data_IF_317249490600
#
_entry.id   IF_317249490600
#
_cell.length_a   1.000
_cell.length_b   1.000
_cell.length_c   1.000
_cell.angle_alpha   90.00
_cell.angle_beta   90.00
_cell.angle_gamma   90.00
#
_symmetry.space_group_name_H-M   'P 1'
#
loop_
_entity.id
_entity.type
_entity.pdbx_description
1 polymer ?
#
# COMPACT_ATOMS: atom_id res chain seq x y z
N UNK A 1 -10.18 36.25 -6.76
CA UNK A 1 -10.91 34.61 -6.42
C UNK A 1 -9.60 34.12 -5.46
N UNK A 2 -9.81 33.70 -4.02
CA UNK A 2 -9.11 33.14 -3.42
C UNK A 2 -9.67 32.05 -3.61
N UNK A 3 -8.62 31.10 -4.24
CA UNK A 3 -9.09 29.44 -4.43
C UNK A 3 -8.04 29.15 -3.28
N UNK A 4 -8.99 28.79 -2.17
CA UNK A 4 -8.91 28.39 -0.71
C UNK A 4 -7.97 26.61 -1.02
N UNK A 5 -6.64 26.93 -0.56
CA UNK A 5 -5.76 25.40 -0.70
C UNK A 5 -6.30 24.86 0.21
N UNK A 6 -7.14 24.77 1.07
CA UNK A 6 -7.22 23.69 2.01
C UNK A 6 -8.53 23.24 1.48
N UNK A 7 -9.14 23.33 0.46
CA UNK A 7 -9.60 22.80 -0.63
C UNK A 7 -9.48 21.49 -1.01
N UNK A 8 -8.26 22.50 -1.84
CA UNK A 8 -7.44 21.77 -3.00
C UNK A 8 -6.60 20.33 -2.58
N UNK A 9 -6.60 20.92 -1.08
CA UNK A 9 -6.09 19.52 0.01
C UNK A 9 -7.03 18.39 0.14
N UNK A 10 -8.18 18.85 0.44
CA UNK A 10 -9.22 17.76 0.63
C UNK A 10 -9.67 17.23 -0.51
N UNK A 11 -9.61 17.88 -1.52
CA UNK A 11 -9.99 17.39 -2.61
C UNK A 11 -9.12 16.22 -3.12
N UNK A 12 -7.81 16.38 -2.95
CA UNK A 12 -6.86 15.47 -3.65
C UNK A 12 -6.95 14.26 -2.67
N UNK A 13 -7.46 14.93 -1.60
CA UNK A 13 -7.53 13.46 -0.23
C UNK A 13 -8.82 12.34 -0.81
N UNK A 14 -9.65 13.26 -0.78
CA UNK A 14 -11.10 12.63 -1.09
C UNK A 14 -10.77 11.03 -2.71
N UNK A 15 -10.07 12.17 -3.06
CA UNK A 15 -10.09 11.86 -5.19
C UNK A 15 -8.56 11.83 -5.32
N UNK A 16 -7.47 10.99 -5.53
CA UNK A 16 -6.08 11.07 -5.48
C UNK A 16 -6.16 12.36 -7.39
N UNK A 17 -5.69 13.66 -7.39
CA UNK A 17 -5.37 13.91 -8.18
C UNK A 17 -6.24 15.11 -8.91
N UNK A 18 -7.41 15.42 -8.02
CA UNK A 18 -8.42 16.64 -8.32
C UNK A 18 -8.21 17.49 -7.74
N UNK A 19 -7.41 17.83 -6.54
CA UNK A 19 -6.67 19.30 -6.00
C UNK A 19 -5.95 19.64 -6.59
N UNK A 20 -5.18 19.07 -7.89
CA UNK A 20 -4.29 20.17 -8.96
C UNK A 20 -5.46 20.71 -9.83
N UNK A 21 -6.48 20.15 -10.12
CA UNK A 21 -7.65 20.41 -11.61
C UNK A 21 -7.82 21.65 -10.59
N UNK A 22 -8.35 21.65 -9.28
CA UNK A 22 -9.13 22.86 -9.11
C UNK A 22 -8.22 24.55 -8.73
N UNK A 23 -6.82 23.87 -8.55
CA UNK A 23 -6.25 25.31 -8.95
C UNK A 23 -5.42 25.61 -9.88
N UNK A 24 -5.96 24.60 -11.00
CA UNK A 24 -6.10 24.85 -12.40
C UNK A 24 -4.62 24.44 -13.39
N UNK A 25 -4.37 23.60 -12.47
CA UNK A 25 -2.62 22.67 -12.90
C UNK A 25 -3.04 21.46 -13.36
N UNK A 26 -4.22 20.88 -14.01
CA UNK A 26 -4.64 19.99 -14.47
C UNK A 26 -3.70 18.49 -14.83
N UNK A 27 -3.06 19.29 -15.57
CA UNK A 27 -1.32 18.34 -16.06
C UNK A 27 -0.44 17.68 -14.75
N UNK A 28 -0.24 18.39 -13.25
CA UNK A 28 0.35 17.78 -12.50
C UNK A 28 -0.51 16.96 -11.86
N UNK A 29 -2.13 17.41 -11.84
CA UNK A 29 -2.93 16.27 -11.02
C UNK A 29 -3.33 14.47 -11.84
N UNK A 30 -2.99 14.82 -12.87
CA UNK A 30 -3.15 13.75 -13.61
C UNK A 30 -1.68 12.89 -13.78
N UNK A 31 -0.75 13.48 -13.39
CA UNK A 31 0.22 12.74 -13.61
C UNK A 31 0.14 12.32 -11.85
N UNK A 32 0.03 12.63 -10.97
CA UNK A 32 0.21 12.30 -9.14
C UNK A 32 -0.66 11.14 -9.52
N UNK A 33 -2.07 11.51 -10.01
CA UNK A 33 -3.09 10.04 -10.09
C UNK A 33 -3.04 8.86 -11.04
N UNK A 34 -1.49 8.85 -12.19
CA UNK A 34 -1.10 8.02 -12.79
C UNK A 34 -0.42 7.31 -11.88
N UNK A 35 0.46 8.36 -11.73
CA UNK A 35 1.63 7.89 -10.40
C UNK A 35 1.21 6.97 -9.48
N UNK A 36 0.45 7.21 -8.64
CA UNK A 36 0.14 6.49 -7.28
C UNK A 36 -0.76 5.64 -7.88
N UNK A 37 -1.68 5.37 -9.02
CA UNK A 37 -2.24 3.89 -9.24
C UNK A 37 -1.23 3.00 -9.88
N UNK A 38 -0.45 3.62 -10.62
CA UNK A 38 1.03 2.76 -10.74
C UNK A 38 1.52 2.12 -9.82
N UNK A 39 2.03 2.94 -9.48
CA UNK A 39 2.75 2.74 -7.92
C UNK A 39 1.80 1.50 -6.67
N UNK A 40 0.48 1.45 -6.65
CA UNK A 40 -0.23 0.79 -5.62
C UNK A 40 -0.79 -0.10 -6.83
N UNK A 41 -0.22 -0.39 -7.81
CA UNK A 41 -0.40 -1.75 -8.72
C UNK A 41 0.95 -2.62 -8.37
N UNK A 42 1.96 -2.14 -8.41
CA UNK A 42 2.93 -2.64 -8.31
C UNK A 42 3.31 -3.73 -6.72
N UNK A 43 2.91 -2.31 -5.92
CA UNK A 43 3.50 -2.45 -4.01
C UNK A 43 2.06 -3.98 -4.19
N UNK A 44 0.92 -3.92 -4.36
CA UNK A 44 0.18 -4.97 -3.66
C UNK A 44 0.37 -6.47 -4.46
N UNK A 45 0.41 -6.62 -5.61
CA UNK A 45 0.75 -8.14 -5.67
C UNK A 45 2.47 -8.14 -5.08
N UNK A 46 3.03 -7.75 -4.64
CA UNK A 46 4.56 -7.91 -3.84
C UNK A 46 4.22 -7.96 -2.58
N UNK A 47 3.25 -7.10 -2.14
CA UNK A 47 2.94 -7.20 -0.86
C UNK A 47 2.30 -8.57 -0.09
N UNK A 48 1.15 -9.46 -1.05
CA UNK A 48 0.46 -10.23 -1.24
C UNK A 48 1.77 -11.41 -1.11
N UNK A 49 2.62 -11.32 -1.82
CA UNK A 49 3.61 -12.79 -2.29
C UNK A 49 4.69 -12.86 -0.90
N UNK A 50 4.81 -11.58 -0.54
CA UNK A 50 5.57 -11.75 0.81
C UNK A 50 5.01 -11.69 2.26
N UNK A 51 3.46 -11.76 2.06
CA UNK A 51 2.88 -12.33 3.12
C UNK A 51 2.52 -14.04 2.97
N UNK A 52 2.52 -14.27 1.62
CA UNK A 52 2.47 -15.79 1.60
C UNK A 52 3.70 -16.32 1.69
N UNK A 53 4.64 -15.60 1.51
CA UNK A 53 5.93 -16.65 2.21
C UNK A 53 6.29 -16.14 3.36
N UNK A 54 6.16 -15.52 3.83
CA UNK A 54 6.41 -15.31 5.56
C UNK A 54 4.84 -16.49 6.26
N UNK A 55 3.86 -16.75 6.08
CA UNK A 55 3.07 -17.86 6.36
C UNK A 55 3.64 -18.80 6.20
N UNK A 56 4.11 -19.37 4.97
CA UNK A 56 5.06 -20.62 4.44
C UNK A 56 6.13 -20.91 5.64
N UNK A 57 6.92 -19.71 6.12
CA UNK A 57 8.22 -19.50 6.97
C UNK A 57 7.59 -19.80 8.08
N UNK A 58 6.39 -19.02 8.81
CA UNK A 58 6.21 -19.19 9.92
C UNK A 58 5.32 -20.76 10.36
N UNK A 59 5.01 -21.34 9.33
CA UNK A 59 4.53 -23.10 9.58
C UNK A 59 5.74 -23.96 9.47
N UNK A 60 6.56 -23.62 8.93
CA UNK A 60 7.90 -24.47 8.82
C UNK A 60 8.42 -24.29 10.17
N UNK A 61 8.75 -23.20 10.94
CA UNK A 61 9.14 -23.00 12.01
C UNK A 61 8.48 -23.44 12.80
N UNK A 62 6.99 -23.21 13.27
CA UNK A 62 5.90 -24.04 13.93
C UNK A 62 6.11 -25.33 13.84
N UNK A 63 6.17 -25.71 12.71
CA UNK A 63 6.48 -27.55 12.45
C UNK A 63 7.75 -28.34 13.31
N UNK A 64 8.91 -27.33 13.21
CA UNK A 64 10.06 -27.52 13.80
C UNK A 64 9.95 -27.53 15.01
N UNK A 65 9.77 -26.46 15.85
CA UNK A 65 9.52 -26.16 17.16
C UNK A 65 8.50 -27.25 18.13
N UNK A 66 7.58 -27.69 17.11
CA UNK A 66 6.38 -29.14 17.92
C UNK A 66 7.40 -29.95 17.63
N UNK A 67 8.00 -30.48 16.87
CA UNK A 67 9.11 -31.55 16.62
C UNK A 67 10.43 -30.99 17.76
N UNK A 68 11.02 -30.47 18.34
CA UNK A 68 11.76 -30.70 19.04
C UNK A 68 11.08 -30.55 20.73
N UNK A 69 10.02 -30.27 20.99
CA UNK A 69 9.21 -30.04 22.08
C UNK A 69 8.70 -31.26 22.20
N UNK A 70 8.21 -32.17 21.16
CA UNK A 70 8.09 -33.78 21.90
C UNK A 70 9.01 -34.68 21.80
N UNK A 71 10.45 -34.39 21.23
CA UNK A 71 11.82 -34.72 21.20
C UNK A 71 12.26 -34.78 22.55
N UNK A 72 11.71 -33.39 23.51
CA UNK A 72 12.29 -33.21 24.50
C UNK A 72 11.12 -33.84 25.88
N UNK A 73 9.99 -34.30 25.52
CA UNK A 73 9.02 -34.40 26.20
C UNK A 73 8.86 -36.10 26.36
N UNK A 74 9.65 -36.79 25.38
CA UNK A 74 9.96 -38.37 25.42
C UNK A 74 10.94 -39.19 26.04
#
# INVERSE_FOLDING_TARGET
MSKDPTLACLLNLLFLGTGHMYLGQITKGILVLVLGVAAGMIVWPLSALIIVWAMYDAYQTAKKLNLAVKKRAG
#
